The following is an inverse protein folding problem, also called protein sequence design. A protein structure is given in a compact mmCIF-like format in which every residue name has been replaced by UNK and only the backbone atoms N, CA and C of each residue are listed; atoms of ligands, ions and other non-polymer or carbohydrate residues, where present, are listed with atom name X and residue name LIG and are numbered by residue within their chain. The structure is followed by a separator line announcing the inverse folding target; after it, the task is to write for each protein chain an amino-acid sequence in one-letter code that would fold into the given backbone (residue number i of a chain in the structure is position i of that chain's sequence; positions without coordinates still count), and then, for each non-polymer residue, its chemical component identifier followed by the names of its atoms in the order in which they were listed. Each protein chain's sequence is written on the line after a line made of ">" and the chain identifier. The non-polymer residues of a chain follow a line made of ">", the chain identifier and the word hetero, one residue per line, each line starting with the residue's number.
data_IF_349091444339
#
_entry.id   IF_349091444339
#
_cell.length_a   1.000
_cell.length_b   1.000
_cell.length_c   1.000
_cell.angle_alpha   90.00
_cell.angle_beta   90.00
_cell.angle_gamma   90.00
#
_symmetry.space_group_name_H-M   'P 1'
#
loop_
_entity.id
_entity.type
_entity.pdbx_description
1 polymer ?
#
# COMPACT_ATOMS: atom_id res chain seq x y z
N UNK A 1 -29.60 13.70 13.98
CA UNK A 1 -29.07 12.39 14.42
C UNK A 1 -27.64 11.91 13.86
N UNK A 2 -26.64 12.17 14.73
CA UNK A 2 -25.14 12.08 14.08
C UNK A 2 -25.03 10.39 13.87
N UNK A 3 -24.85 10.39 12.80
CA UNK A 3 -24.13 8.56 12.69
C UNK A 3 -23.38 7.94 13.66
N UNK A 4 -23.11 7.72 14.75
CA UNK A 4 -22.00 6.98 14.78
C UNK A 4 -21.11 5.85 13.80
N UNK A 5 -20.48 6.89 13.02
CA UNK A 5 -19.69 6.14 11.77
C UNK A 5 -18.64 5.34 12.87
N UNK A 6 -18.59 3.89 12.41
CA UNK A 6 -17.79 3.20 13.40
C UNK A 6 -16.27 3.52 12.81
N UNK A 7 -15.13 3.36 13.89
CA UNK A 7 -13.82 4.37 14.05
C UNK A 7 -13.12 3.58 12.94
N UNK A 8 -13.04 3.53 11.78
CA UNK A 8 -12.48 3.06 10.49
C UNK A 8 -13.24 1.97 9.56
N UNK A 9 -12.43 1.92 8.81
CA UNK A 9 -12.97 0.96 7.98
C UNK A 9 -12.10 -0.47 7.40
N UNK A 10 -11.30 -0.73 8.33
CA UNK A 10 -10.36 -2.23 8.36
C UNK A 10 -10.94 -3.38 7.91
N UNK A 11 -10.48 -3.88 6.78
CA UNK A 11 -11.58 -5.23 6.48
C UNK A 11 -11.01 -6.65 7.92
N UNK A 12 -12.49 -7.77 7.83
CA UNK A 12 -11.90 -8.25 8.49
C UNK A 12 -10.77 -9.62 8.35
N UNK A 13 -10.28 -10.06 9.08
CA UNK A 13 -9.02 -11.22 8.62
C UNK A 13 -10.20 -12.26 7.95
N UNK A 14 -9.95 -12.71 7.31
CA UNK A 14 -10.32 -13.79 6.27
C UNK A 14 -9.73 -15.01 6.55
N UNK A 15 -8.36 -15.18 6.94
CA UNK A 15 -7.26 -16.18 7.54
C UNK A 15 -6.62 -15.80 8.61
N UNK A 16 -6.16 -16.68 9.28
CA UNK A 16 -4.80 -17.26 9.87
C UNK A 16 -3.43 -16.03 9.87
N UNK A 17 -3.03 -15.60 10.94
CA UNK A 17 -1.73 -15.09 10.73
C UNK A 17 -0.68 -15.81 11.29
N UNK A 18 0.20 -16.10 10.58
CA UNK A 18 1.42 -17.14 10.94
C UNK A 18 2.79 -16.24 11.09
N UNK A 19 3.21 -15.88 12.40
CA UNK A 19 4.71 -15.76 12.83
C UNK A 19 4.72 -14.43 13.00
N UNK A 20 5.65 -13.84 12.60
CA UNK A 20 6.07 -12.34 13.21
C UNK A 20 5.89 -11.32 13.85
N UNK A 21 5.91 -12.25 15.29
CA UNK A 21 5.86 -11.57 16.93
C UNK A 21 6.69 -10.74 17.02
N UNK A 22 8.04 -10.14 16.34
CA UNK A 22 9.05 -9.38 16.51
C UNK A 22 8.53 -7.97 16.02
N UNK A 23 8.23 -8.65 14.31
CA UNK A 23 7.68 -7.43 14.12
C UNK A 23 7.02 -6.64 14.23
N UNK A 24 5.67 -7.15 14.86
CA UNK A 24 4.67 -6.54 15.20
C UNK A 24 4.58 -5.95 16.59
N UNK A 25 5.70 -5.87 17.69
CA UNK A 25 6.42 -5.42 18.69
C UNK A 25 7.34 -4.06 18.08
N UNK A 26 8.15 -4.46 17.00
CA UNK A 26 9.06 -3.12 17.06
C UNK A 26 8.05 -2.57 15.88
N UNK A 27 7.26 -2.92 15.18
CA UNK A 27 6.20 -2.12 14.36
C UNK A 27 5.51 -1.06 15.29
N UNK A 28 4.84 -1.57 16.42
CA UNK A 28 3.84 -1.09 17.37
C UNK A 28 4.75 -0.27 18.12
N UNK A 29 6.01 -0.10 18.44
CA UNK A 29 6.99 0.55 19.07
C UNK A 29 7.36 1.71 18.33
N UNK A 30 6.96 1.73 17.01
CA UNK A 30 7.51 2.90 16.27
C UNK A 30 6.55 3.42 15.66
N UNK A 31 5.34 3.07 15.63
CA UNK A 31 3.95 3.59 15.69
C UNK A 31 3.23 4.57 17.05
N UNK A 32 4.17 4.41 18.31
CA UNK A 32 3.87 5.17 19.52
C UNK A 32 4.96 6.50 19.19
N UNK A 33 5.69 6.68 18.47
CA UNK A 33 6.03 7.71 18.27
C UNK A 33 6.59 8.38 17.29
N UNK A 34 6.53 7.57 15.71
CA UNK A 34 6.60 7.83 14.66
C UNK A 34 5.08 8.44 14.20
N UNK A 35 5.77 9.62 13.34
CA UNK A 35 4.40 9.66 12.21
C UNK A 35 4.13 9.50 11.77
N UNK A 36 5.08 9.10 11.05
CA UNK A 36 5.06 8.13 9.58
C UNK A 36 6.22 6.76 9.33
N UNK A 37 5.59 5.62 9.31
CA UNK A 37 6.11 4.69 9.31
C UNK A 37 5.97 3.76 7.96
N UNK A 38 6.60 3.55 7.13
CA UNK A 38 6.62 3.09 5.87
C UNK A 38 7.28 1.69 6.16
N UNK A 39 6.42 0.34 5.51
CA UNK A 39 6.96 -0.73 5.90
C UNK A 39 7.35 -0.84 4.17
N UNK A 40 8.45 -1.27 4.00
CA UNK A 40 8.86 -1.73 3.01
C UNK A 40 9.54 -2.86 3.08
N UNK A 41 9.85 -3.57 1.36
CA UNK A 41 10.01 -5.25 1.11
C UNK A 41 9.45 -5.36 -0.09
N UNK A 42 10.07 -6.61 -0.81
CA UNK A 42 9.91 -7.24 -1.77
C UNK A 42 8.12 -7.43 -2.00
N UNK A 43 7.79 -7.91 -3.61
CA UNK A 43 6.23 -8.40 -3.78
C UNK A 43 5.84 -9.49 -2.89
N UNK A 44 4.57 -9.90 -2.55
CA UNK A 44 4.23 -10.92 -1.75
C UNK A 44 4.86 -11.48 -0.10
N UNK A 45 5.96 -10.50 0.40
CA UNK A 45 6.46 -10.53 1.61
C UNK A 45 4.88 -10.20 2.44
N UNK A 46 4.05 -10.08 2.51
CA UNK A 46 3.17 -9.77 3.81
C UNK A 46 3.19 -8.03 4.20
N UNK A 47 3.91 -7.14 3.60
CA UNK A 47 3.63 -6.10 3.95
C UNK A 47 2.24 -5.18 4.47
N UNK A 48 1.21 -5.50 3.43
CA UNK A 48 -0.09 -5.12 3.57
C UNK A 48 -0.59 -5.88 4.50
N UNK A 49 -0.57 -7.00 4.87
CA UNK A 49 -1.35 -7.95 5.86
C UNK A 49 -0.89 -7.66 7.44
N UNK A 50 1.02 -7.47 7.15
CA UNK A 50 1.20 -6.91 8.64
C UNK A 50 0.79 -5.47 8.95
N UNK A 51 1.07 -4.84 7.58
CA UNK A 51 0.21 -2.94 8.22
C UNK A 51 -1.23 -3.22 9.03
N UNK A 52 -2.12 -4.12 8.27
CA UNK A 52 -3.53 -4.42 8.08
C UNK A 52 -3.86 -4.83 9.99
N UNK A 53 -2.94 -5.89 9.96
CA UNK A 53 -3.02 -6.32 11.40
C UNK A 53 -2.52 -5.60 12.99
N UNK A 54 -1.20 -4.68 12.55
CA UNK A 54 -0.69 -4.01 13.11
C UNK A 54 -1.86 -2.66 13.69
N UNK A 55 -2.39 -2.43 12.62
CA UNK A 55 -2.95 -1.25 13.08
C UNK A 55 -4.52 -1.52 13.41
N UNK A 56 -5.38 -2.84 13.21
CA UNK A 56 -5.90 -3.44 13.84
C UNK A 56 -5.70 -3.33 15.24
N UNK A 57 -4.74 -4.17 15.84
CA UNK A 57 -4.00 -3.54 16.83
C UNK A 57 -3.63 -2.87 17.54
N UNK A 58 -3.73 -1.68 17.12
CA UNK A 58 -3.28 -0.18 17.37
C UNK A 58 -4.72 0.27 17.91
N UNK A 59 -5.96 0.16 17.15
CA UNK A 59 -7.13 0.34 16.85
C UNK A 59 -7.68 1.39 18.51
N UNK A 60 -6.98 0.99 19.81
CA UNK A 60 -7.55 1.21 20.77
C UNK A 60 -6.67 3.17 20.81
N UNK A 61 -5.48 3.16 20.14
CA UNK A 61 -4.57 4.25 20.66
C UNK A 61 -4.82 5.12 19.92
N UNK A 62 -6.03 5.10 18.82
CA UNK A 62 -6.80 6.26 18.17
C UNK A 62 -8.09 6.17 17.90
N UNK A 63 -8.33 7.23 18.92
CA UNK A 63 -10.07 7.47 19.20
C UNK A 63 -10.82 8.05 18.21
N UNK A 64 -10.18 8.50 17.43
CA UNK A 64 -10.74 9.13 15.55
C UNK A 64 -10.65 7.68 14.41
N UNK A 65 -10.29 6.39 15.15
CA UNK A 65 -10.57 5.46 13.98
C UNK A 65 -9.40 5.23 13.53
N UNK A 66 -9.38 3.52 12.33
CA UNK A 66 -8.50 3.61 12.13
C UNK A 66 -8.91 3.27 10.69
N UNK A 67 -8.30 3.94 9.65
CA UNK A 67 -8.04 4.44 7.97
C UNK A 67 -7.64 3.28 7.34
N UNK A 68 -8.18 2.89 5.82
CA UNK A 68 -7.11 2.38 5.09
C UNK A 68 -7.26 2.51 3.66
N UNK A 69 -6.25 3.65 2.98
CA UNK A 69 -6.66 3.64 1.72
C UNK A 69 -5.67 3.30 0.82
N UNK A 70 -6.87 2.20 -0.09
CA UNK A 70 -6.32 1.11 -1.03
C UNK A 70 -5.99 2.01 -2.61
N UNK A 71 -4.53 2.63 -2.71
CA UNK A 71 -4.23 2.81 -3.80
C UNK A 71 -3.90 1.68 -5.08
N UNK A 72 -3.61 0.77 -4.53
CA UNK A 72 -3.99 -0.20 -5.69
C UNK A 72 -4.57 -0.39 -6.94
N UNK A 73 -3.81 -0.50 -7.87
CA UNK A 73 -4.91 -0.02 -9.54
C UNK A 73 -4.74 1.09 -9.78
N UNK A 74 -4.43 2.11 -8.87
CA UNK A 74 -4.51 3.50 -9.53
C UNK A 74 -3.49 4.23 -10.19
N UNK A 75 -3.29 4.75 -11.29
CA UNK A 75 -2.33 4.80 -12.70
C UNK A 75 -2.47 6.74 -12.49
N UNK A 76 -3.63 7.57 -11.88
CA UNK A 76 -3.56 9.12 -11.68
C UNK A 76 -3.18 9.08 -10.76
N UNK A 77 -2.01 10.06 -10.21
CA UNK A 77 -1.14 10.52 -9.42
C UNK A 77 -2.25 11.37 -8.89
N UNK A 78 -3.00 12.38 -9.74
CA UNK A 78 -3.92 13.33 -9.43
C UNK A 78 -5.30 13.00 -8.34
N UNK A 79 -5.67 11.41 -8.43
CA UNK A 79 -6.80 11.05 -8.05
C UNK A 79 -6.41 10.60 -6.50
N UNK A 80 -4.89 10.71 -5.96
CA UNK A 80 -4.40 9.94 -4.56
C UNK A 80 -5.04 10.49 -3.42
N UNK A 81 -5.08 12.25 -3.35
CA UNK A 81 -6.06 13.02 -2.77
C UNK A 81 -7.54 12.42 -2.55
N UNK A 82 -8.31 11.87 -3.29
CA UNK A 82 -9.64 12.11 -3.85
C UNK A 82 -10.05 10.13 -3.45
N UNK A 83 -8.95 9.37 -3.18
CA UNK A 83 -8.83 8.05 -3.35
C UNK A 83 -8.89 8.00 -1.17
N UNK A 84 -7.94 9.17 -0.59
CA UNK A 84 -8.12 9.32 0.67
C UNK A 84 -9.41 10.14 1.55
N UNK A 85 -9.95 10.79 0.35
CA UNK A 85 -11.14 11.27 1.20
C UNK A 85 -12.35 10.30 1.01
N UNK A 86 -12.24 9.29 0.13
CA UNK A 86 -13.56 8.36 -0.01
C UNK A 86 -13.01 6.73 1.19
N UNK A 87 -11.81 7.01 1.20
CA UNK A 87 -11.50 6.13 2.29
C UNK A 87 -12.00 6.31 4.17
N UNK A 88 -11.82 7.75 4.19
CA UNK A 88 -12.26 8.25 5.60
C UNK A 88 -13.81 8.64 5.31
N UNK A 89 -14.73 8.51 4.52
CA UNK A 89 -16.15 8.55 3.91
C UNK A 89 -16.72 10.51 4.17
N UNK A 90 -15.61 11.45 3.12
CA UNK A 90 -15.58 12.44 2.96
C UNK A 90 -15.64 12.92 1.45
N UNK A 91 -16.00 11.45 0.69
CA UNK A 91 -16.18 12.06 -0.80
C UNK A 91 -17.36 13.37 -1.10
N UNK A 92 -18.29 13.16 -0.44
CA UNK A 92 -19.59 14.26 -0.71
C UNK A 92 -19.12 15.46 -0.09
N UNK A 93 -18.04 15.62 0.48
CA UNK A 93 -17.40 17.20 1.09
C UNK A 93 -16.17 17.56 0.10
N UNK A 94 -15.89 17.16 -1.23
CA UNK A 94 -15.03 17.54 -1.78
C UNK A 94 -15.19 19.28 -2.36
N UNK A 95 -15.78 19.91 -2.10
CA UNK A 95 -16.17 21.04 -2.72
C UNK A 95 -14.26 21.82 -3.16
N UNK A 96 -13.55 22.00 -3.74
CA UNK A 96 -12.63 22.86 -4.13
C UNK A 96 -11.03 21.52 -3.88
N UNK A 97 -10.16 22.25 -3.64
CA UNK A 97 -8.95 21.29 -3.28
C UNK A 97 -9.23 20.23 -2.50
N UNK A 98 -9.25 18.79 -3.06
CA UNK A 98 -9.50 17.47 -2.01
C UNK A 98 -8.42 17.50 -0.81
N UNK A 99 -7.03 17.77 -1.25
CA UNK A 99 -5.85 18.03 -0.21
C UNK A 99 -6.58 18.39 0.97
N UNK A 100 -6.80 19.99 0.53
CA UNK A 100 -7.41 20.77 1.41
C UNK A 100 -8.27 20.08 2.61
N UNK A 101 -9.26 19.76 1.62
CA UNK A 101 -10.84 19.32 2.62
C UNK A 101 -10.47 17.74 3.40
N UNK A 102 -9.27 17.53 2.71
CA UNK A 102 -8.94 15.86 3.75
C UNK A 102 -7.98 16.33 4.75
N UNK A 103 -6.84 17.27 4.15
CA UNK A 103 -6.33 17.85 5.72
C UNK A 103 -7.22 18.85 6.70
N UNK A 104 -8.33 19.22 6.46
CA UNK A 104 -9.08 19.82 7.06
C UNK A 104 -10.18 18.95 8.28
N UNK A 105 -10.39 18.37 7.08
CA UNK A 105 -11.03 17.10 8.06
C UNK A 105 -10.23 16.50 9.18
N UNK A 106 -8.69 16.12 8.60
CA UNK A 106 -8.16 15.62 9.85
C UNK A 106 -7.90 16.52 11.15
N UNK A 107 -7.80 17.73 10.94
CA UNK A 107 -7.69 18.70 12.32
C UNK A 107 -8.29 18.38 13.61
N UNK A 108 -7.15 18.71 14.52
CA UNK A 108 -7.60 18.30 15.88
C UNK A 108 -7.87 16.87 15.96
N UNK A 109 -7.70 15.59 15.00
CA UNK A 109 -8.47 14.28 14.43
C UNK A 109 -7.35 13.76 15.10
N UNK A 110 -7.50 12.36 16.36
CA UNK A 110 -6.47 11.05 16.59
C UNK A 110 -6.55 10.14 16.03
N UNK A 111 -5.95 10.30 15.02
CA UNK A 111 -6.26 9.08 13.69
C UNK A 111 -4.90 8.26 13.04
N UNK A 112 -5.15 6.83 12.74
CA UNK A 112 -4.08 6.37 11.61
C UNK A 112 -4.89 6.14 10.71
N UNK A 113 -4.25 6.51 9.49
CA UNK A 113 -4.06 6.40 8.23
C UNK A 113 -3.02 5.05 7.92
N UNK A 114 -3.88 4.21 6.90
CA UNK A 114 -3.05 2.95 6.19
C UNK A 114 -3.08 3.68 4.59
N UNK A 115 -1.98 3.85 4.44
CA UNK A 115 -1.61 3.50 3.06
C UNK A 115 -1.20 2.74 2.14
N UNK A 116 -2.05 1.94 1.22
CA UNK A 116 -1.56 0.82 0.41
C UNK A 116 -1.50 0.82 -0.86
N UNK A 117 -0.59 0.33 -1.56
CA UNK A 117 -0.37 0.27 -2.80
C UNK A 117 0.27 1.61 -3.62
N UNK A 118 0.73 2.26 -3.39
CA UNK A 118 1.49 3.31 -3.60
C UNK A 118 2.82 3.47 -4.59
N UNK A 119 2.74 2.05 -4.97
CA UNK A 119 4.59 1.63 -5.27
C UNK A 119 4.61 3.21 -6.40
N UNK A 120 4.14 2.54 -7.73
CA UNK A 120 3.84 3.55 -8.53
C UNK A 120 3.25 5.25 -8.59
N UNK A 121 2.70 5.46 -7.31
CA UNK A 121 2.45 7.15 -7.04
C UNK A 121 2.94 7.49 -5.98
N UNK A 122 4.43 7.43 -5.85
CA UNK A 122 5.21 7.06 -4.43
C UNK A 122 5.39 9.32 -4.23
N UNK A 123 5.21 9.94 -5.70
CA UNK A 123 5.98 11.21 -5.53
C UNK A 123 4.55 11.94 -4.91
N UNK A 124 3.37 11.39 -5.67
CA UNK A 124 2.30 12.20 -4.98
C UNK A 124 1.56 11.69 -3.71
N UNK A 125 1.78 10.79 -3.29
CA UNK A 125 1.86 10.23 -2.00
C UNK A 125 2.76 11.09 -1.05
N UNK A 126 4.11 11.04 -1.31
CA UNK A 126 5.15 12.07 -0.35
C UNK A 126 4.49 13.62 -0.34
N UNK A 127 3.82 13.95 -1.33
CA UNK A 127 3.21 15.33 -1.59
C UNK A 127 1.90 15.57 -0.21
N UNK A 128 1.09 14.93 -0.69
CA UNK A 128 -0.20 14.24 0.10
C UNK A 128 0.36 14.11 1.65
N UNK A 129 1.22 13.19 2.07
CA UNK A 129 1.33 12.90 3.20
C UNK A 129 2.58 13.74 4.63
N UNK A 130 3.35 14.47 3.55
CA UNK A 130 3.83 15.64 3.98
C UNK A 130 2.74 17.05 4.47
N UNK A 131 1.46 17.11 3.60
CA UNK A 131 0.66 18.01 3.21
C UNK A 131 -0.18 18.05 4.82
N UNK A 132 -0.21 16.59 4.68
CA UNK A 132 -1.67 16.29 6.25
C UNK A 132 -0.97 16.10 7.61
N UNK A 133 0.63 15.66 7.30
CA UNK A 133 1.33 15.65 8.48
C UNK A 133 1.71 17.11 8.91
N UNK A 134 1.60 18.40 8.31
CA UNK A 134 1.82 19.37 8.74
C UNK A 134 0.43 19.91 9.11
N UNK A 135 -1.05 19.32 8.45
CA UNK A 135 -1.86 20.04 9.03
C UNK A 135 -2.77 19.48 10.59
N UNK A 136 -2.28 18.29 10.61
CA UNK A 136 -3.02 17.77 11.49
C UNK A 136 -1.88 16.59 11.96
N UNK A 137 -1.60 17.81 13.86
CA UNK A 137 -0.62 16.69 14.32
C UNK A 137 -1.02 15.44 15.24
N UNK A 138 -2.23 15.07 15.19
CA UNK A 138 -2.61 13.77 16.15
C UNK A 138 -2.51 12.50 14.55
N UNK A 139 -2.41 13.21 13.54
CA UNK A 139 -2.45 12.11 12.61
C UNK A 139 -0.83 11.13 12.45
N UNK A 140 -1.17 9.67 12.38
CA UNK A 140 -0.17 9.03 11.82
C UNK A 140 -0.61 8.61 10.81
N UNK A 141 0.54 8.28 10.26
CA UNK A 141 0.46 7.23 8.82
C UNK A 141 1.10 5.97 8.73
N UNK A 142 0.70 5.18 8.51
CA UNK A 142 1.42 3.72 8.14
C UNK A 142 1.64 3.37 6.47
N UNK A 143 2.59 3.71 6.11
CA UNK A 143 2.40 3.30 4.09
C UNK A 143 2.69 1.90 4.13
N UNK A 144 2.69 1.18 3.24
CA UNK A 144 3.48 -0.09 2.65
C UNK A 144 3.60 0.11 1.08
N UNK A 145 5.18 -0.17 0.63
CA UNK A 145 5.43 0.27 -0.13
C UNK A 145 6.52 -0.99 -0.79
N UNK A 146 7.44 -0.94 -2.12
CA UNK A 146 8.78 -1.82 -2.29
C UNK A 146 9.87 -0.80 -2.08
N UNK A 147 9.43 0.53 -1.69
CA UNK A 147 10.48 1.38 -1.35
C UNK A 147 9.67 2.32 -0.37
N UNK A 148 11.33 3.34 0.10
CA UNK A 148 10.19 4.04 1.13
C UNK A 148 9.97 5.33 0.16
N UNK A 149 9.15 6.19 0.72
CA UNK A 149 8.33 7.66 0.51
C UNK A 149 9.61 8.20 0.31
N UNK A 150 10.00 8.54 0.84
CA UNK A 150 11.76 9.29 1.04
C UNK A 150 11.19 10.66 1.38
N UNK A 151 10.35 10.94 2.57
CA UNK A 151 10.00 12.26 3.88
C UNK A 151 10.93 12.50 3.96
N UNK A 152 11.15 13.72 4.89
CA UNK A 152 11.28 13.63 6.20
C UNK A 152 10.82 13.88 7.42
N UNK A 153 11.18 12.83 8.55
CA UNK A 153 10.37 11.95 9.55
C UNK A 153 9.96 11.10 9.31
N UNK A 154 10.52 10.58 7.80
CA UNK A 154 9.83 8.77 7.49
C UNK A 154 10.79 7.86 8.17
N UNK A 155 10.02 7.29 8.91
CA UNK A 155 10.92 5.75 9.73
C UNK A 155 10.59 4.71 8.93
N UNK A 156 11.35 3.88 8.10
CA UNK A 156 11.73 3.03 7.05
C UNK A 156 11.27 1.80 8.44
N UNK A 157 10.71 0.76 8.02
CA UNK A 157 10.67 -0.81 8.32
C UNK A 157 10.56 -1.62 7.13
N UNK A 158 12.30 -2.20 7.31
CA UNK A 158 12.31 -3.38 5.93
C UNK A 158 11.41 -4.53 6.51
N UNK A 159 10.44 -5.29 6.04
CA UNK A 159 10.05 -6.58 5.97
C UNK A 159 10.54 -7.74 5.15
N UNK A 160 11.22 -8.45 6.10
CA UNK A 160 11.71 -9.58 5.61
C UNK A 160 11.10 -11.06 4.91
N UNK A 161 11.33 -11.85 4.56
CA UNK A 161 10.63 -13.20 4.33
C UNK A 161 10.48 -13.82 5.67
N UNK A 162 9.73 -14.91 5.40
CA UNK A 162 9.50 -15.38 6.39
C UNK A 162 11.01 -16.43 6.78
N UNK A 163 11.64 -16.57 8.42
CA UNK A 163 12.28 -17.59 8.02
C UNK A 163 12.17 -18.75 8.15
N UNK A 164 13.36 -19.33 7.20
CA UNK A 164 12.90 -21.11 6.42
C UNK A 164 14.15 -21.67 7.51
N UNK A 165 14.10 -22.81 7.57
CA UNK A 165 15.07 -23.88 7.84
C UNK A 165 16.38 -24.05 7.21
N UNK A 166 17.66 -24.24 8.21
CA UNK A 166 18.95 -23.51 7.15
C UNK A 166 19.13 -25.27 6.04
N UNK A 167 19.52 -25.17 5.24
CA UNK A 167 19.61 -26.18 4.18
C UNK A 167 20.83 -27.58 4.86
N UNK A 168 20.54 -28.52 4.79
CA UNK A 168 21.37 -29.79 5.36
C UNK A 168 21.28 -30.06 6.98
N UNK A 169 20.13 -29.55 7.22
CA UNK A 169 19.76 -29.87 8.92
C UNK A 169 18.44 -31.23 8.77
N UNK A 170 19.38 -32.22 9.56
CA UNK A 170 18.13 -33.37 9.83
C UNK A 170 17.24 -32.51 10.90
N UNK A 171 15.90 -32.76 10.08
CA UNK A 171 15.01 -31.81 10.91
C UNK A 171 13.51 -32.79 10.74
N UNK A 172 13.25 -33.12 12.19
CA UNK A 172 11.96 -33.82 12.81
C UNK A 172 10.76 -32.90 12.25
N UNK A 173 9.81 -33.39 12.35
CA UNK A 173 8.51 -32.42 12.10
C UNK A 173 8.34 -31.84 13.17
N UNK A 174 8.41 -31.80 14.33
CA UNK A 174 8.06 -30.68 15.48
C UNK A 174 9.18 -30.00 15.42
N UNK A 175 10.20 -30.18 14.90
CA UNK A 175 11.29 -28.96 14.53
C UNK A 175 11.38 -28.28 13.11
N UNK A 176 10.69 -28.58 12.02
CA UNK A 176 10.33 -27.77 10.97
C UNK A 176 9.37 -26.50 11.22
N UNK A 177 8.42 -27.07 12.11
CA UNK A 177 7.17 -26.52 12.33
C UNK A 177 7.19 -24.85 13.29
N UNK A 178 8.33 -25.27 13.59
CA UNK A 178 9.04 -23.74 14.49
C UNK A 178 9.57 -22.35 13.35
N UNK A 179 9.85 -22.78 12.29
CA UNK A 179 9.84 -22.08 11.30
C UNK A 179 8.31 -21.63 10.72
N UNK A 180 8.57 -20.20 10.60
CA UNK A 180 6.75 -19.86 10.00
C UNK A 180 6.65 -19.93 8.64
N UNK A 181 7.40 -20.55 7.82
CA UNK A 181 7.53 -20.40 6.35
C UNK A 181 6.97 -21.97 6.30
N UNK A 182 7.51 -22.89 7.33
CA UNK A 182 6.90 -24.14 7.07
C UNK A 182 5.48 -24.73 7.58
N UNK A 183 5.33 -23.71 9.02
CA UNK A 183 3.92 -23.33 9.30
C UNK A 183 2.52 -22.82 8.58
N UNK A 184 3.03 -21.74 7.98
CA UNK A 184 2.61 -21.40 7.05
C UNK A 184 1.92 -22.31 5.60
N UNK A 185 3.14 -23.25 5.56
CA UNK A 185 3.17 -23.71 4.60
C UNK A 185 1.82 -24.87 4.94
N UNK A 186 1.87 -25.60 5.81
CA UNK A 186 1.58 -26.96 6.57
C UNK A 186 -0.41 -26.42 6.88
N UNK A 187 -0.21 -25.22 7.31
CA UNK A 187 -1.67 -24.84 7.59
C UNK A 187 -2.28 -24.06 6.21
N UNK A 188 -1.96 -23.69 4.73
CA UNK A 188 -2.39 -23.75 4.25
C UNK A 188 -3.02 -25.02 3.31
N UNK A 189 -1.63 -25.79 3.34
CA UNK A 189 -1.87 -27.11 2.22
C UNK A 189 -3.11 -28.14 3.35
N UNK A 190 -3.06 -27.82 4.73
CA UNK A 190 -4.39 -28.59 5.34
C UNK A 190 -5.46 -28.02 5.27
N UNK A 191 -5.47 -26.78 5.16
CA UNK A 191 -6.68 -26.13 4.43
C UNK A 191 -7.15 -26.64 3.37
N UNK A 192 -6.82 -27.08 2.37
CA UNK A 192 -6.85 -27.63 0.90
C UNK A 192 -7.30 -28.68 1.19
N UNK A 193 -6.75 -30.15 2.04
CA UNK A 193 -6.34 -31.59 1.97
C UNK A 193 -6.23 -31.56 3.43
N UNK A 194 -7.61 -32.10 3.81
CA UNK A 194 -7.26 -32.33 5.40
C UNK A 194 -6.42 -33.28 5.74
N UNK A 195 -6.14 -33.98 5.08
CA UNK A 195 -5.02 -35.60 5.07
C UNK A 195 -3.57 -34.57 4.94
N UNK A 196 -3.33 -34.03 4.58
CA UNK A 196 -1.82 -33.28 4.27
C UNK A 196 -1.82 -33.15 5.70
N UNK A 197 -0.45 -34.13 6.43
CA UNK A 197 0.51 -33.54 7.50
C UNK A 197 2.20 -33.81 7.25
N UNK A 198 2.64 -33.13 8.24
CA UNK A 198 4.28 -33.00 7.85
C UNK A 198 4.63 -33.66 8.99
N UNK A 199 5.19 -34.71 8.66
CA UNK A 199 5.92 -35.94 9.06
C UNK A 199 7.83 -35.74 9.14
N UNK A 200 8.13 -37.12 9.77
CA UNK A 200 9.47 -36.75 9.82
C UNK A 200 10.20 -36.98 8.32
N UNK A 201 9.55 -37.95 8.13
CA UNK A 201 9.98 -38.37 6.30
C UNK A 201 9.55 -37.34 5.37
N UNK A 202 8.77 -36.52 5.63
CA UNK A 202 8.56 -35.73 4.64
C UNK A 202 8.97 -33.71 4.85
N UNK A 203 9.07 -33.71 6.13
CA UNK A 203 9.77 -32.31 6.90
C UNK A 203 11.21 -31.50 6.25
N UNK A 204 11.63 -32.69 5.55
CA UNK A 204 12.74 -32.37 4.96
C UNK A 204 12.68 -31.83 3.56
N UNK A 205 11.32 -32.19 3.14
CA UNK A 205 11.00 -31.68 1.48
C UNK A 205 10.14 -30.75 1.46
N UNK A 206 9.41 -30.74 2.23
CA UNK A 206 8.90 -29.18 2.92
C UNK A 206 9.86 -27.77 3.34
N UNK A 207 10.65 -28.20 4.02
CA UNK A 207 11.63 -27.19 4.16
C UNK A 207 12.50 -26.71 2.83
N UNK A 208 12.76 -27.80 2.42
CA UNK A 208 13.45 -27.29 0.81
C UNK A 208 12.89 -26.61 0.19
N UNK A 209 10.93 -26.84 -0.10
CA UNK A 209 10.22 -25.88 -1.01
C UNK A 209 9.93 -24.83 -0.35
N UNK A 210 10.35 -24.84 1.15
CA UNK A 210 9.42 -23.25 1.67
C UNK A 210 11.54 -22.34 1.35
N UNK A 211 12.66 -23.13 1.65
CA UNK A 211 13.79 -22.84 1.00
C UNK A 211 13.79 -21.76 -0.94
N UNK A 212 12.95 -23.01 -1.89
CA UNK A 212 13.08 -22.62 -3.15
C UNK A 212 12.15 -21.39 -3.19
N UNK A 213 11.08 -21.42 -2.21
CA UNK A 213 9.97 -20.07 -2.38
C UNK A 213 10.68 -18.80 -1.55
N UNK A 214 11.84 -18.94 -1.27
CA UNK A 214 12.78 -17.87 -0.71
C UNK A 214 12.39 -17.33 1.22
N UNK A 215 10.96 -18.11 1.93
CA UNK A 215 10.46 -17.85 2.48
C UNK A 215 9.12 -16.48 2.25
N UNK A 216 9.17 -16.72 0.94
CA UNK A 216 8.12 -15.69 0.76
C UNK A 216 6.24 -15.82 0.97
N UNK A 217 5.71 -15.65 1.86
CA UNK A 217 4.44 -15.80 1.63
C UNK A 217 3.71 -15.88 0.76
N UNK A 218 3.45 -15.38 -0.39
CA UNK A 218 2.68 -15.09 -1.21
C UNK A 218 2.91 -16.27 -2.17
N UNK A 219 4.40 -16.74 -2.28
CA UNK A 219 4.90 -17.96 -3.29
C UNK A 219 4.61 -18.78 -2.52
N UNK A 220 4.75 -19.60 -0.56
CA UNK A 220 4.31 -20.39 -0.11
C UNK A 220 2.70 -20.55 -0.03
N UNK A 221 2.07 -19.96 -0.11
CA UNK A 221 0.62 -19.82 -0.29
C UNK A 221 -0.05 -20.65 -1.43
N UNK A 222 0.94 -20.21 -2.54
CA UNK A 222 0.31 -20.42 -4.24
C UNK A 222 0.65 -21.63 -4.47
N UNK A 223 1.90 -22.53 -3.36
CA UNK A 223 2.53 -23.90 -3.45
C UNK A 223 1.62 -24.38 -2.98
N UNK A 224 1.38 -24.16 -1.36
CA UNK A 224 0.71 -24.77 -0.54
C UNK A 224 -0.72 -25.35 -1.41
N UNK A 225 -1.58 -24.43 -1.79
CA UNK A 225 -2.91 -24.71 -2.92
C UNK A 225 -2.68 -26.14 -4.09
N UNK A 226 -1.06 -26.03 -4.78
CA UNK A 226 -1.29 -26.66 -5.17
C UNK A 226 -1.16 -28.42 -4.60
N UNK A 227 -0.94 -28.85 -3.27
CA UNK A 227 -1.55 -30.23 -3.20
C UNK A 227 -2.39 -31.30 -2.93
N UNK A 228 -3.75 -30.03 -3.58
CA UNK A 228 -4.92 -30.62 -4.52
C UNK A 228 -4.97 -31.67 -5.34
N UNK A 229 -3.75 -31.26 -6.42
CA UNK A 229 -3.45 -32.09 -7.27
C UNK A 229 -2.01 -33.18 -7.89
N UNK A 230 -1.27 -32.35 -6.59
CA UNK A 230 0.43 -32.31 -7.05
C UNK A 230 0.86 -33.04 -5.63
N UNK A 231 1.65 -34.11 -5.87
CA UNK A 231 2.36 -34.51 -4.76
C UNK A 231 3.87 -33.38 -4.04
N UNK A 232 4.29 -33.30 -3.37
CA UNK A 232 5.26 -32.50 -2.49
C UNK A 232 6.38 -32.42 -3.80
N UNK A 233 6.67 -33.79 -4.04
CA UNK A 233 8.32 -33.86 -4.99
C UNK A 233 7.58 -33.12 -6.20
N UNK A 234 6.84 -33.33 -6.69
CA UNK A 234 5.88 -32.46 -8.30
C UNK A 234 5.92 -31.31 -8.23
N UNK A 235 5.16 -30.51 -6.84
CA UNK A 235 5.53 -28.63 -6.40
C UNK A 235 6.77 -28.90 -6.49
N UNK A 236 7.89 -29.74 -5.92
CA UNK A 236 9.13 -29.05 -5.92
C UNK A 236 9.82 -29.02 -7.11
N UNK A 237 9.75 -29.86 -8.02
CA UNK A 237 10.63 -29.92 -9.24
C UNK A 237 9.45 -28.65 -9.83
N UNK A 238 8.35 -28.35 -10.26
CA UNK A 238 7.99 -27.49 -10.98
C UNK A 238 8.87 -25.75 -10.86
N UNK A 239 9.01 -25.53 -9.43
CA UNK A 239 8.75 -24.34 -8.84
C UNK A 239 10.45 -23.80 -9.24
N UNK A 240 10.48 -23.57 -10.48
CA UNK A 240 11.76 -22.78 -11.05
C UNK A 240 12.61 -21.89 -10.29
N UNK A 241 13.79 -22.54 -10.40
CA UNK A 241 14.93 -22.18 -9.24
C UNK A 241 15.66 -20.58 -9.65
N UNK A 242 15.44 -19.47 -8.90
CA UNK A 242 16.65 -18.35 -8.88
C UNK A 242 16.30 -17.83 -10.04
N UNK A 243 16.26 -16.05 -9.64
CA UNK A 243 16.40 -15.03 -10.01
C UNK A 243 17.59 -14.50 -8.74
N UNK A 244 19.13 -14.43 -9.03
CA UNK A 244 20.05 -14.33 -8.52
C UNK A 244 20.22 -12.96 -8.14
N UNK A 245 21.18 -11.93 -7.28
CA UNK A 245 21.38 -10.72 -7.15
C UNK A 245 21.66 -10.31 -8.74
N UNK A 246 20.89 -8.81 -8.91
CA UNK A 246 21.50 -8.67 -10.25
C UNK A 246 22.37 -7.76 -10.49
N UNK A 247 23.38 -8.02 -10.96
CA UNK A 247 24.69 -7.28 -11.31
C UNK A 247 23.67 -6.36 -12.78
N UNK A 248 23.70 -5.65 -13.07
CA UNK A 248 23.80 -5.21 -14.60
C UNK A 248 22.23 -5.08 -14.79
N UNK A 249 21.48 -3.68 -15.57
CA UNK A 249 20.64 -3.63 -15.99
C UNK A 249 20.13 -2.66 -17.18
N UNK A 250 20.86 -4.02 -18.01
CA UNK A 250 20.49 -4.42 -19.37
C UNK A 250 19.79 -5.53 -19.86
N UNK A 251 18.70 -5.93 -20.54
CA UNK A 251 18.13 -7.22 -20.95
C UNK A 251 17.15 -7.72 -19.85
N UNK A 252 15.88 -7.31 -19.85
CA UNK A 252 14.79 -8.54 -19.28
C UNK A 252 13.98 -8.55 -20.00
N UNK A 253 13.55 -8.96 -21.07
CA UNK A 253 12.70 -9.58 -22.05
C UNK A 253 11.42 -9.47 -20.95
N UNK A 254 10.18 -8.79 -20.98
CA UNK A 254 8.88 -9.28 -20.14
C UNK A 254 7.97 -10.72 -20.65
N UNK A 255 8.04 -11.12 -19.04
CA UNK A 255 6.94 -12.24 -19.28
C UNK A 255 5.96 -11.95 -18.28
N UNK A 256 5.06 -11.52 -18.38
CA UNK A 256 4.20 -11.36 -17.45
C UNK A 256 3.16 -12.62 -16.59
N UNK A 257 3.20 -13.18 -15.44
CA UNK A 257 2.73 -13.65 -15.03
C UNK A 257 1.55 -13.38 -14.48
N UNK A 258 0.24 -13.66 -15.60
CA UNK A 258 -1.10 -13.01 -14.90
C UNK A 258 -1.62 -14.18 -13.94
N UNK A 259 -1.45 -13.89 -12.98
CA UNK A 259 -2.19 -14.95 -12.30
C UNK A 259 -3.92 -14.30 -11.99
N UNK A 260 -4.57 -15.04 -12.50
CA UNK A 260 -6.19 -14.75 -12.67
C UNK A 260 -6.76 -15.59 -10.92
N UNK A 261 -6.61 -14.61 -10.14
CA UNK A 261 -7.63 -15.25 -9.21
C UNK A 261 -9.02 -15.00 -9.49
N UNK A 262 -9.72 -15.77 -9.65
CA UNK A 262 -11.21 -16.36 -10.01
C UNK A 262 -12.25 -16.42 -8.70
N UNK A 263 -12.27 -14.92 -8.24
CA UNK A 263 -13.23 -14.55 -6.85
C UNK A 263 -14.73 -14.51 -7.66
N UNK A 264 -15.41 -15.54 -7.28
CA UNK A 264 -16.57 -15.90 -8.10
C UNK A 264 -17.64 -14.40 -7.08
N UNK A 265 -17.88 -13.73 -8.25
CA UNK A 265 -19.42 -13.37 -8.05
C UNK A 265 -19.81 -11.96 -9.38
N UNK A 266 -20.22 -12.40 -10.10
CA UNK A 266 -21.21 -11.24 -10.87
C UNK A 266 -20.80 -11.23 -12.49
N UNK A 267 -21.60 -11.65 -13.19
CA UNK A 267 -21.57 -11.44 -15.21
C UNK A 267 -21.82 -9.69 -14.72
N UNK A 268 -21.10 -9.24 -15.28
CA UNK A 268 -21.27 -7.77 -15.74
C UNK A 268 -20.38 -7.78 -17.18
N UNK A 269 -21.93 -7.29 -18.32
CA UNK A 269 -21.13 -7.62 -19.49
C UNK A 269 -20.74 -6.19 -20.22
N UNK A 270 -19.68 -6.61 -20.61
CA UNK A 270 -18.44 -5.18 -20.51
C UNK A 270 -18.68 -5.06 -22.36
N UNK A 271 -19.09 -3.77 -23.25
CA UNK A 271 -19.26 -3.80 -24.19
C UNK A 271 -19.86 -1.80 -24.49
N UNK A 272 -19.00 -1.22 -23.88
CA UNK A 272 -18.56 -0.07 -24.57
C UNK A 272 -17.95 0.19 -26.00
N UNK A 273 -19.39 0.97 -26.74
CA UNK A 273 -18.81 1.10 -27.81
C UNK A 273 -19.87 2.16 -29.09
N UNK A 274 -20.12 3.32 -29.12
CA UNK A 274 -21.15 3.95 -30.14
C UNK A 274 -20.92 3.52 -31.38
N UNK A 275 -21.78 3.07 -32.05
CA UNK A 275 -21.71 3.16 -33.44
C UNK A 275 -23.28 3.50 -33.79
N UNK A 276 -23.86 5.23 -34.67
CA UNK A 276 -24.57 4.94 -35.51
C UNK A 276 -24.55 4.28 -36.18
N UNK A 277 -25.96 3.48 -36.34
CA UNK A 277 -26.44 2.83 -37.40
C UNK A 277 -27.76 3.52 -37.57
N UNK A 278 -27.49 4.50 -39.39
CA UNK A 278 -29.12 4.42 -40.09
C UNK A 278 -29.03 3.53 -40.44
N UNK A 279 -30.61 3.26 -40.00
CA UNK A 279 -31.58 2.17 -40.48
C UNK A 279 -32.65 3.00 -41.21
N UNK A 280 -32.72 3.04 -42.40
CA UNK A 280 -34.24 3.63 -43.21
C UNK A 280 -35.17 2.70 -42.92
N UNK A 281 -36.22 3.05 -42.22
CA UNK A 281 -37.61 2.67 -41.96
C UNK A 281 -38.36 3.78 -42.62
N UNK A 282 -39.29 3.58 -43.85
CA UNK A 282 -40.68 4.23 -44.29
C UNK A 282 -41.30 3.68 -43.14
N UNK A 283 -42.11 4.85 -42.99
CA UNK A 283 -43.41 4.90 -43.06
C UNK A 283 -43.74 6.57 -43.04
N UNK A 284 -45.18 6.62 -43.69
CA UNK A 284 -45.84 7.56 -44.37
C UNK A 284 -46.16 8.43 -43.69
N UNK A 285 -46.42 9.83 -44.21
CA UNK A 285 -47.75 10.88 -43.56
C UNK A 285 -47.03 11.94 -42.45
N UNK A 286 -47.36 13.51 -42.27
CA UNK A 286 -47.79 14.15 -43.03
C UNK A 286 -47.66 15.41 -42.76
N UNK A 287 -47.92 16.78 -43.41
CA UNK A 287 -47.92 17.09 -42.57
C UNK A 287 -47.16 18.31 -42.19
N UNK A 288 -46.13 19.76 -42.53
CA UNK A 288 -46.64 20.93 -42.95
C UNK A 288 -46.75 22.45 -41.67
N UNK A 289 -45.72 22.85 -42.09
CA UNK A 289 -45.75 24.39 -41.09
C UNK A 289 -44.43 24.24 -40.38
N UNK A 290 -43.39 24.91 -40.13
CA UNK A 290 -43.76 26.55 -41.01
C UNK A 290 -43.26 27.32 -40.02
N UNK A 291 -42.23 27.80 -40.26
CA UNK A 291 -41.46 29.20 -39.60
C UNK A 291 -39.98 28.88 -40.29
N UNK A 292 -39.61 30.63 -40.67
CA UNK A 292 -38.32 31.21 -40.90
C UNK A 292 -36.98 31.76 -39.85
N UNK A 293 -35.93 31.58 -39.88
CA UNK A 293 -35.56 33.06 -40.43
C UNK A 293 -34.34 33.56 -40.15
N UNK A 294 -33.37 34.27 -40.24
CA UNK A 294 -32.79 35.37 -39.42
C UNK A 294 -31.49 35.15 -38.63
N UNK A 295 -30.42 35.21 -39.38
CA UNK A 295 -29.77 36.33 -39.25
C UNK A 295 -29.43 37.28 -38.09
N UNK A 296 -28.47 37.82 -37.87
CA UNK A 296 -26.68 37.60 -38.48
C UNK A 296 -25.91 38.74 -36.98
N UNK A 297 -24.55 38.57 -36.74
CA UNK A 297 -24.05 39.50 -36.70
C UNK A 297 -23.89 40.65 -35.29
N UNK A 298 -22.99 40.80 -34.50
CA UNK A 298 -21.70 41.17 -34.61
C UNK A 298 -21.13 42.16 -33.19
N UNK A 299 -19.67 41.41 -32.44
CA UNK A 299 -18.48 42.22 -32.90
C UNK A 299 -18.20 43.46 -32.04
N UNK A 300 -16.86 43.71 -31.48
CA UNK A 300 -16.99 44.15 -30.19
C UNK A 300 -15.30 44.38 -29.30
N UNK A 301 -14.19 44.09 -29.58
CA UNK A 301 -13.12 44.37 -29.50
C UNK A 301 -13.14 45.90 -27.86
N UNK A 302 -11.74 45.45 -27.38
CA UNK A 302 -11.56 46.67 -26.17
C UNK A 302 -10.55 45.86 -25.16
N UNK A 303 -9.51 47.43 -25.14
CA UNK A 303 -8.38 47.29 -25.08
C UNK A 303 -7.79 47.46 -23.37
N UNK A 304 -6.68 47.01 -23.04
CA UNK A 304 -5.86 47.39 -22.65
C UNK A 304 -5.32 48.23 -21.09
N UNK A 305 -4.77 47.65 -20.16
CA UNK A 305 -4.31 48.53 -18.99
C UNK A 305 -3.38 48.21 -18.26
N UNK A 306 -1.80 48.00 -18.47
CA UNK A 306 -0.71 48.13 -17.76
C UNK A 306 -0.58 49.26 -16.27
N UNK A 307 -0.33 48.75 -14.99
CA UNK A 307 0.56 49.83 -14.95
C UNK A 307 1.51 48.73 -13.79
N UNK A 308 3.25 49.43 -13.60
CA UNK A 308 4.10 48.04 -13.18
C UNK A 308 4.19 49.98 -11.87
N UNK A 309 4.71 48.99 -10.25
CA UNK A 309 5.20 50.03 -9.50
C UNK A 309 6.41 49.33 -8.63
N UNK A 310 7.71 49.79 -8.49
CA UNK A 310 8.63 48.83 -8.00
C UNK A 310 9.04 49.81 -6.98
N UNK A 311 9.24 49.10 -5.59
CA UNK A 311 10.23 49.96 -4.82
C UNK A 311 10.23 48.93 -3.13
N UNK A 312 10.99 48.67 -2.56
CA UNK A 312 12.61 49.08 -2.20
C UNK A 312 12.62 49.38 -0.95
N UNK A 313 13.99 48.59 -0.66
CA UNK A 313 14.18 48.69 0.65
C UNK A 313 13.83 47.77 2.22
N UNK A 314 14.82 47.35 3.11
CA UNK A 314 15.81 47.43 3.69
C UNK A 314 15.80 46.13 4.10
N UNK A 315 17.49 45.72 3.99
CA UNK A 315 18.60 44.31 4.69
C UNK A 315 19.01 45.12 6.16
N UNK A 316 18.47 44.53 7.25
CA UNK A 316 19.45 44.39 8.22
C UNK A 316 19.90 43.40 9.04
N UNK A 317 21.65 43.34 8.76
CA UNK A 317 22.14 41.85 9.23
C UNK A 317 22.43 42.65 10.85
N UNK A 318 22.76 42.08 11.79
CA UNK A 318 22.99 41.95 12.74
C UNK A 318 23.65 40.93 13.07
N UNK A 319 25.43 41.33 13.76
CA UNK A 319 25.93 40.11 14.01
C UNK A 319 26.33 38.99 14.89
N UNK A 320 27.41 38.32 14.59
CA UNK A 320 27.55 36.87 14.81
C UNK A 320 27.49 36.45 16.91
N UNK A 321 27.86 35.26 16.58
CA UNK A 321 27.87 34.82 18.11
C UNK A 321 29.62 34.47 18.78
N UNK A 322 29.89 34.69 19.95
CA UNK A 322 31.30 34.17 20.54
C UNK A 322 31.14 32.50 20.69
N UNK A 323 32.04 32.09 20.08
CA UNK A 323 32.60 30.52 20.40
C UNK A 323 33.51 30.37 21.86
N UNK A 324 33.06 29.34 22.09
CA UNK A 324 33.95 28.57 22.89
C UNK A 324 34.60 28.53 24.22
N UNK A 325 34.48 27.19 24.67
CA UNK A 325 34.74 26.10 25.80
C UNK A 325 34.88 24.57 25.59
N UNK A 326 36.47 24.88 24.65
CA UNK A 326 37.07 23.43 25.38
C UNK A 326 37.53 23.32 26.84
N UNK A 327 37.12 21.72 27.10
CA UNK A 327 38.06 20.83 28.23
C UNK A 327 37.29 19.82 28.53
N UNK A 328 37.42 18.60 29.11
CA UNK A 328 38.47 17.97 29.11
C UNK A 328 38.28 16.09 29.45
N UNK A 329 38.31 15.02 28.86
CA UNK A 329 37.86 13.45 29.10
C UNK A 329 38.11 13.32 30.45
N UNK A 330 37.63 12.85 31.62
CA UNK A 330 37.70 11.90 32.65
C UNK A 330 37.92 10.61 32.35
N UNK A 331 38.64 9.88 32.42
CA UNK A 331 39.23 8.39 32.62
C UNK A 331 38.37 7.19 32.62
N UNK A 332 38.92 6.01 32.40
CA UNK A 332 38.49 5.06 33.04
C UNK A 332 38.98 4.67 34.37
N UNK A 333 37.79 3.80 34.69
CA UNK A 333 37.56 3.09 35.91
C UNK A 333 37.18 1.71 36.30
N UNK A 334 38.11 0.71 35.80
CA UNK A 334 38.37 -0.54 35.75
C UNK A 334 37.85 -0.85 37.55
N UNK A 335 37.32 -2.27 37.87
CA UNK A 335 37.67 -3.23 39.19
C UNK A 335 36.42 -3.15 40.30
N UNK A 336 35.24 -3.63 40.14
CA UNK A 336 35.01 -4.79 40.57
C UNK A 336 34.04 -5.89 40.30
#
# INVERSE_FOLDING_TARGET
>A
MARRLLPGNLPAEVSSFVGRRREFSEIRRLLATARLLTLTGVGGVGKTRLALRVAALARRSFPDGVWLAELGGLQDPVLVPEVVAKALGISDQLTGDPTRVVAGFLQGRQLLLVVDGGELLLPAVALLVVELLRAAPGLRVLATSREAVRVAGEFVYPVAPLPVPVANRRLSAAGSLRYPAVALFVERASAVNAEFVVDDDNAALVAGLCQRLDGLPLAIELAAVRVRSLSLAQIAHREPGRVGPASDPARRGGLELRVVLQVGAGVVDAGGGVRRRVRSGRRRAGLRRGWPGGRRVGGGAGRVGRQVGAAGHRRRRGPPLPAAGHAEPVRAGAAA
#
